data_IF_217792844674
#
_entry.id   IF_217792844674
#
_cell.length_a   1.000
_cell.length_b   1.000
_cell.length_c   1.000
_cell.angle_alpha   90.00
_cell.angle_beta   90.00
_cell.angle_gamma   90.00
#
_symmetry.space_group_name_H-M   'P 1'
#
loop_
_entity.id
_entity.type
_entity.pdbx_description
1 polymer ?
#
# COMPACT_ATOMS: atom_id res chain seq x y z
N UNK A 1 7.57 5.81 -31.62
CA UNK A 1 6.74 6.71 -30.67
C UNK A 1 5.93 6.08 -29.86
N UNK A 2 5.92 4.70 -29.38
CA UNK A 2 4.90 4.60 -28.54
C UNK A 2 5.88 3.14 -27.44
N UNK A 3 6.86 3.81 -27.35
CA UNK A 3 7.78 3.14 -26.43
C UNK A 3 7.36 3.05 -25.26
N UNK A 4 6.64 3.98 -24.34
CA UNK A 4 6.40 4.03 -22.94
C UNK A 4 4.75 4.24 -22.49
N UNK A 5 3.63 3.73 -23.57
CA UNK A 5 2.73 3.41 -23.57
C UNK A 5 2.11 1.82 -23.77
N UNK A 6 1.53 1.61 -22.60
CA UNK A 6 1.47 0.34 -22.39
C UNK A 6 -0.55 -0.26 -22.38
N UNK A 7 -1.13 -1.24 -23.04
CA UNK A 7 -2.25 -1.69 -23.12
C UNK A 7 -3.05 -1.78 -21.30
N UNK A 8 -3.87 -1.31 -20.93
CA UNK A 8 -4.26 -1.64 -19.34
C UNK A 8 -5.49 -2.74 -19.82
N UNK A 9 -5.16 -4.23 -18.66
CA UNK A 9 -6.17 -4.92 -19.13
C UNK A 9 -7.44 -4.41 -18.80
N UNK A 10 -8.08 -5.33 -19.73
CA UNK A 10 -9.77 -5.10 -19.96
C UNK A 10 -10.20 -5.10 -18.25
N UNK A 11 -9.69 -6.36 -17.51
CA UNK A 11 -10.47 -6.42 -15.96
C UNK A 11 -9.85 -5.23 -14.87
N UNK A 12 -9.26 -4.33 -15.58
CA UNK A 12 -9.07 -3.48 -14.53
C UNK A 12 -9.30 -1.50 -14.87
N UNK A 13 -10.47 -1.28 -14.40
CA UNK A 13 -11.01 -0.15 -14.95
C UNK A 13 -10.15 1.30 -14.42
N UNK A 14 -9.96 1.88 -15.46
CA UNK A 14 -8.63 2.61 -15.26
C UNK A 14 -8.40 3.66 -14.04
N UNK A 15 -9.65 4.28 -13.56
CA UNK A 15 -9.75 4.52 -11.69
C UNK A 15 -8.67 3.79 -10.88
N UNK A 16 -9.17 2.87 -11.06
CA UNK A 16 -8.33 1.71 -9.78
C UNK A 16 -6.93 1.39 -10.74
N UNK A 17 -6.46 1.54 -11.68
CA UNK A 17 -4.99 1.29 -12.46
C UNK A 17 -4.63 2.82 -12.40
N UNK A 18 -4.79 3.99 -12.74
CA UNK A 18 -4.12 4.92 -12.23
C UNK A 18 -3.24 5.35 -10.80
N UNK A 19 -3.43 4.96 -9.88
CA UNK A 19 -2.97 4.62 -8.43
C UNK A 19 -2.05 3.40 -8.60
N UNK A 20 -2.18 2.40 -9.61
CA UNK A 20 -0.83 1.07 -9.50
C UNK A 20 -0.17 1.72 -10.73
N UNK A 21 -0.09 2.48 -11.25
CA UNK A 21 1.14 2.86 -12.11
C UNK A 21 2.09 3.79 -11.56
N UNK A 22 2.35 4.11 -10.21
CA UNK A 22 2.68 4.53 -9.28
C UNK A 22 3.24 4.33 -7.86
N UNK A 23 2.42 4.33 -7.12
CA UNK A 23 1.97 3.60 -6.21
C UNK A 23 2.11 2.03 -6.15
N UNK A 24 1.75 1.37 -6.78
CA UNK A 24 1.86 0.17 -7.29
C UNK A 24 2.98 -0.52 -7.97
N UNK A 25 3.04 0.18 -8.97
CA UNK A 25 4.71 -0.59 -9.08
C UNK A 25 5.68 -0.27 -8.61
N UNK A 26 6.03 0.97 -7.85
CA UNK A 26 7.16 0.93 -6.33
C UNK A 26 7.27 -0.04 -5.42
N UNK A 27 5.84 -0.13 -4.86
CA UNK A 27 5.63 -1.83 -4.10
C UNK A 27 5.96 -2.73 -4.73
N UNK A 28 5.64 -2.95 -6.37
CA UNK A 28 5.63 -4.43 -6.54
C UNK A 28 7.63 -4.66 -7.26
N UNK A 29 8.04 -4.10 -7.57
CA UNK A 29 9.20 -4.26 -7.60
C UNK A 29 10.30 -4.60 -6.80
N UNK A 30 10.21 -3.97 -5.06
CA UNK A 30 11.17 -4.32 -3.68
C UNK A 30 10.61 -5.79 -4.04
N UNK A 31 9.40 -5.59 -3.73
CA UNK A 31 8.68 -7.17 -3.44
C UNK A 31 9.15 -8.32 -4.41
N UNK A 32 9.26 -8.06 -5.97
CA UNK A 32 9.88 -9.24 -6.80
C UNK A 32 11.02 -8.94 -6.92
N UNK A 33 12.39 -8.10 -6.81
CA UNK A 33 13.60 -7.60 -6.00
C UNK A 33 14.16 -8.56 -5.05
N UNK A 34 13.51 -8.17 -4.00
CA UNK A 34 13.33 -9.42 -2.87
C UNK A 34 12.89 -11.04 -2.89
N UNK A 35 11.97 -11.10 -3.75
CA UNK A 35 12.46 -12.32 -4.25
C UNK A 35 10.67 -12.92 -3.53
N UNK A 36 10.08 -12.14 -3.34
CA UNK A 36 8.78 -12.75 -2.33
C UNK A 36 7.79 -14.17 -2.51
N UNK A 37 8.20 -14.69 -2.26
CA UNK A 37 7.45 -16.37 -2.15
C UNK A 37 6.65 -16.98 -1.19
N UNK A 38 6.19 -17.97 -1.28
CA UNK A 38 6.00 -18.98 0.02
C UNK A 38 7.38 -19.26 1.06
N UNK A 39 7.29 -18.79 2.13
CA UNK A 39 8.59 -19.08 3.11
C UNK A 39 8.85 -17.56 3.75
N UNK A 40 8.30 -17.06 2.72
CA UNK A 40 9.13 -15.30 3.39
C UNK A 40 7.92 -14.87 3.80
N UNK A 41 8.54 -13.97 5.00
CA UNK A 41 7.92 -13.25 5.90
C UNK A 41 8.21 -11.58 5.27
N UNK A 42 7.42 -10.64 5.15
CA UNK A 42 7.28 -9.41 4.67
C UNK A 42 6.66 -8.54 5.73
N UNK A 43 7.65 -7.49 6.04
CA UNK A 43 7.29 -6.26 6.76
C UNK A 43 7.00 -5.03 6.20
N UNK A 44 5.63 -3.92 6.52
CA UNK A 44 5.47 -3.34 5.68
C UNK A 44 5.40 -1.96 6.70
N UNK A 45 5.69 -0.54 6.33
CA UNK A 45 6.06 0.40 7.28
C UNK A 45 5.11 1.50 6.68
N UNK A 46 4.21 2.26 7.37
CA UNK A 46 3.28 2.62 7.54
C UNK A 46 1.99 2.10 6.44
N UNK A 47 0.89 2.60 7.19
CA UNK A 47 -0.59 2.38 6.16
C UNK A 47 -0.99 3.32 5.65
N UNK A 48 -1.13 3.60 4.54
CA UNK A 48 -1.28 4.96 3.75
C UNK A 48 -1.43 4.40 2.30
N UNK A 49 -1.57 5.09 1.36
CA UNK A 49 -1.29 4.94 -0.14
C UNK A 49 -0.66 3.77 -0.66
N UNK A 50 0.53 3.71 -0.48
CA UNK A 50 1.57 2.80 -0.82
C UNK A 50 1.50 1.90 0.01
N UNK A 51 1.40 1.83 1.31
CA UNK A 51 1.55 0.28 2.17
C UNK A 51 -0.12 -0.51 1.81
N UNK A 52 -1.06 -0.07 1.59
CA UNK A 52 -2.25 -0.87 1.35
C UNK A 52 -2.21 -1.23 0.12
N UNK A 53 -1.30 -0.95 -0.34
CA UNK A 53 -1.19 -1.85 -1.72
C UNK A 53 0.48 -2.97 -1.89
N UNK A 54 1.17 -2.65 -0.98
CA UNK A 54 2.23 -3.47 -0.32
C UNK A 54 1.59 -4.32 0.58
N UNK A 55 0.35 -4.22 1.04
CA UNK A 55 0.14 -5.81 2.08
C UNK A 55 -0.66 -6.68 0.73
N UNK A 56 -1.71 -5.86 -0.21
CA UNK A 56 -2.30 -7.08 -0.86
C UNK A 56 -1.68 -7.66 -1.76
N UNK A 57 -0.41 -6.52 -2.52
CA UNK A 57 0.84 -7.31 -3.34
C UNK A 57 1.66 -8.73 -2.67
N UNK A 58 1.87 -8.13 -1.19
CA UNK A 58 2.83 -9.33 -0.45
C UNK A 58 2.09 -10.46 -0.38
N UNK A 59 1.15 -10.53 -0.09
CA UNK A 59 -0.07 -11.37 0.23
C UNK A 59 -0.81 -12.31 -1.28
N UNK A 60 -0.90 -11.57 -2.42
CA UNK A 60 -1.13 -12.34 -3.84
C UNK A 60 -0.01 -12.81 -4.56
N UNK A 61 1.67 -12.33 -3.82
CA UNK A 61 2.60 -12.99 -4.33
C UNK A 61 2.76 -14.23 -3.04
N UNK A 62 2.53 -14.64 -2.39
CA UNK A 62 1.89 -15.64 -1.35
C UNK A 62 2.94 -15.57 -0.57
N UNK A 63 3.51 -14.37 0.07
CA UNK A 63 4.27 -14.33 1.59
C UNK A 63 3.53 -15.32 2.40
N UNK A 64 3.86 -15.99 3.53
CA UNK A 64 3.53 -16.74 4.65
C UNK A 64 3.11 -15.69 5.33
N UNK A 65 3.86 -14.55 6.15
CA UNK A 65 2.97 -13.68 6.98
C UNK A 65 3.52 -12.32 6.35
N UNK A 66 2.27 -10.98 6.34
CA UNK A 66 2.64 -9.79 5.93
C UNK A 66 2.49 -9.40 7.38
N UNK A 67 3.37 -8.09 7.80
CA UNK A 67 3.21 -7.83 8.95
C UNK A 67 2.99 -6.32 8.95
N UNK A 68 2.10 -5.89 8.84
CA UNK A 68 1.92 -4.05 9.18
C UNK A 68 2.32 -3.37 10.04
N UNK A 69 3.53 -2.45 10.14
CA UNK A 69 3.78 -1.49 11.36
C UNK A 69 3.57 -0.49 10.84
N UNK A 70 2.61 -0.01 12.31
CA UNK A 70 1.87 1.68 12.14
C UNK A 70 2.96 2.41 13.52
N UNK A 71 2.61 3.63 13.67
CA UNK A 71 2.53 4.65 14.70
C UNK A 71 1.24 4.82 15.50
N UNK A 72 -0.16 4.33 14.69
CA UNK A 72 -1.10 4.61 15.37
C UNK A 72 -1.91 2.89 14.92
N UNK A 73 -2.28 2.75 16.84
CA UNK A 73 -3.16 1.29 17.14
C UNK A 73 -4.48 1.32 16.40
N UNK A 74 -5.10 2.27 16.03
CA UNK A 74 -6.64 2.66 15.22
C UNK A 74 -6.46 1.87 13.83
N UNK A 75 -5.38 1.34 13.15
CA UNK A 75 -5.44 0.42 11.97
C UNK A 75 -5.23 -0.33 11.95
N UNK A 76 -5.52 -1.48 13.06
CA UNK A 76 -4.99 -2.73 13.12
C UNK A 76 -6.43 -3.39 12.46
N UNK A 77 -7.35 -2.98 12.23
CA UNK A 77 -8.39 -3.72 11.81
C UNK A 77 -8.43 -3.52 9.83
N UNK A 78 -8.31 -2.46 9.98
CA UNK A 78 -8.09 -2.30 8.55
C UNK A 78 -7.08 -2.92 7.80
N UNK A 79 -5.95 -2.88 8.39
CA UNK A 79 -4.43 -3.88 8.46
C UNK A 79 -5.11 -5.26 8.23
N UNK A 80 -5.78 -6.00 8.52
CA UNK A 80 -6.31 -7.15 8.53
C UNK A 80 -7.18 -7.49 7.98
N UNK A 81 -7.91 -6.57 7.23
CA UNK A 81 -9.01 -6.84 6.57
C UNK A 81 -8.67 -6.63 4.77
N UNK A 82 -7.55 -5.98 5.08
CA UNK A 82 -6.42 -5.68 3.77
C UNK A 82 -5.65 -7.35 3.59
N UNK A 83 -5.51 -8.03 4.48
CA UNK A 83 -5.16 -9.07 4.35
C UNK A 83 -3.56 -9.28 4.83
N UNK A 84 -3.07 -8.35 5.90
CA UNK A 84 -2.09 -8.75 7.05
C UNK A 84 -2.28 -9.68 8.12
N UNK A 85 -1.21 -10.41 7.92
CA UNK A 85 -0.68 -11.43 9.17
C UNK A 85 -1.56 -11.35 10.52
N UNK A 86 -0.19 -10.08 10.46
CA UNK A 86 -0.01 -9.34 12.00
C UNK A 86 0.36 -7.95 12.10
N UNK A 87 -0.19 -7.28 13.30
CA UNK A 87 0.32 -5.44 13.46
C UNK A 87 1.34 -5.23 14.40
N UNK A 88 2.68 -4.78 14.03
CA UNK A 88 3.51 -4.26 15.70
C UNK A 88 3.36 -3.00 15.53
N UNK A 89 3.99 -1.98 16.28
CA UNK A 89 4.60 -0.63 16.61
C UNK A 89 5.87 -0.68 15.88
N UNK A 90 5.65 0.86 15.46
CA UNK A 90 7.32 1.45 14.70
C UNK A 90 8.57 0.76 15.51
N UNK A 91 8.36 0.60 16.84
CA UNK A 91 9.62 0.50 17.47
C UNK A 91 10.59 -0.59 17.09
N UNK A 92 9.14 -1.65 16.89
CA UNK A 92 10.11 -2.88 16.61
C UNK A 92 10.24 -3.79 15.14
N UNK A 93 10.02 -2.44 13.86
CA UNK A 93 10.71 -3.20 12.66
C UNK A 93 11.72 -3.82 12.37
N UNK A 94 12.73 -3.07 12.88
CA UNK A 94 14.01 -3.54 13.51
C UNK A 94 14.18 -4.89 13.41
N UNK A 95 14.04 -5.38 15.19
CA UNK A 95 13.42 -6.47 15.50
C UNK A 95 12.90 -7.60 15.10
N UNK A 96 11.95 -7.45 14.01
CA UNK A 96 11.42 -8.26 13.05
C UNK A 96 12.20 -8.77 11.79
N UNK A 97 12.81 -7.98 11.85
CA UNK A 97 14.35 -8.04 10.32
C UNK A 97 14.98 -9.70 10.91
N UNK A 98 14.93 -10.04 9.91
CA UNK A 98 15.61 -11.59 10.06
C UNK A 98 17.30 -11.21 9.73
N UNK A 99 17.89 -12.31 9.84
CA UNK A 99 19.30 -12.04 10.07
C UNK A 99 19.70 -12.59 8.05
N UNK A 100 20.40 -10.74 7.89
CA UNK A 100 20.97 -11.03 6.30
C UNK A 100 19.72 -10.67 5.81
N UNK A 101 19.02 -9.72 6.32
CA UNK A 101 17.13 -9.57 5.49
C UNK A 101 17.54 -8.28 5.42
N UNK A 102 16.77 -7.77 4.04
CA UNK A 102 16.85 -6.35 3.46
C UNK A 102 15.99 -5.47 3.91
N UNK A 103 16.39 -4.09 4.46
CA UNK A 103 15.34 -3.18 4.34
C UNK A 103 15.21 -2.34 3.39
N UNK A 104 13.87 -2.06 2.93
CA UNK A 104 14.07 -1.48 1.15
C UNK A 104 13.51 -0.18 1.66
N UNK A 105 13.59 1.03 1.56
CA UNK A 105 13.37 2.21 1.51
C UNK A 105 12.48 2.31 0.20
N UNK A 106 11.23 2.78 0.85
CA UNK A 106 10.62 3.42 -0.36
C UNK A 106 9.43 4.90 -0.19
N UNK A 107 9.53 5.50 1.16
CA UNK A 107 8.67 6.38 1.89
C UNK A 107 10.24 7.30 1.47
N UNK A 108 10.26 8.92 1.73
CA UNK A 108 10.90 9.62 1.14
C UNK A 108 10.65 10.88 3.07
N UNK A 109 10.57 10.30 4.29
CA UNK A 109 10.71 10.93 5.45
C UNK A 109 11.49 12.13 4.91
N UNK A 110 10.41 13.35 5.64
CA UNK A 110 11.34 14.71 5.73
C UNK A 110 12.14 14.76 7.25
N UNK A 111 11.83 13.69 7.61
CA UNK A 111 12.85 13.64 9.12
C UNK A 111 14.13 12.83 8.80
N UNK A 112 14.82 12.55 9.62
CA UNK A 112 16.03 11.88 9.78
C UNK A 112 15.79 10.39 10.39
N UNK A 113 15.66 9.51 9.34
CA UNK A 113 15.26 8.08 10.19
C UNK A 113 16.80 7.21 10.61
N UNK A 114 16.10 7.41 12.42
CA UNK A 114 17.24 6.57 13.27
C UNK A 114 17.01 5.84 13.62
N UNK A 115 18.30 4.69 13.00
CA UNK A 115 17.99 3.31 13.49
C UNK A 115 19.82 3.19 14.43
N UNK A 116 18.98 1.93 15.36
CA UNK A 116 20.07 1.49 16.44
C UNK A 116 21.08 0.94 15.67
N UNK A 117 22.60 1.74 15.37
CA UNK A 117 23.60 0.90 14.88
C UNK A 117 24.29 -0.63 15.51
N UNK A 118 24.18 -0.91 16.36
CA UNK A 118 24.44 -2.02 16.93
C UNK A 118 23.12 -3.09 16.50
N UNK A 119 21.88 -2.90 16.29
CA UNK A 119 20.51 -3.70 15.75
C UNK A 119 20.97 -4.08 14.58
N UNK A 120 21.37 -2.92 13.83
CA UNK A 120 21.77 -3.36 12.19
C UNK A 120 23.03 -3.97 11.70
N UNK A 121 23.97 -3.90 12.80
CA UNK A 121 25.17 -4.97 12.61
C UNK A 121 25.22 -5.91 13.12
N UNK A 122 24.59 -6.39 13.84
CA UNK A 122 24.37 -7.68 14.55
C UNK A 122 23.78 -8.53 14.04
N UNK A 123 22.85 -7.60 12.97
CA UNK A 123 21.97 -8.79 11.80
C UNK A 123 22.28 -8.84 10.50
N UNK A 124 23.20 -7.36 10.35
CA UNK A 124 23.64 -7.67 9.14
C UNK A 124 23.04 -7.47 7.59
N UNK A 125 21.82 -6.40 8.26
CA UNK A 125 20.92 -5.77 7.28
C UNK A 125 21.55 -5.54 6.49
N UNK A 126 20.79 -5.62 5.10
CA UNK A 126 21.02 -4.88 3.66
C UNK A 126 19.89 -3.38 3.72
N UNK A 127 20.67 -2.52 3.21
CA UNK A 127 19.79 -1.61 2.49
C UNK A 127 19.60 -1.27 1.20
N UNK A 128 18.27 -1.20 1.20
CA UNK A 128 18.21 -0.78 -0.70
C UNK A 128 17.08 0.38 -0.50
N UNK A 129 17.04 0.74 -1.79
CA UNK A 129 16.16 1.38 -2.04
C UNK A 129 15.04 1.36 -3.25
N UNK A 130 13.86 1.49 -3.73
CA UNK A 130 13.14 1.40 -5.17
C UNK A 130 12.36 2.73 -5.37
N UNK A 131 12.86 3.03 -6.37
CA UNK A 131 12.37 4.32 -7.45
C UNK A 131 11.60 3.61 -8.30
N UNK A 132 10.19 4.13 -9.07
CA UNK A 132 9.66 3.37 -10.02
C UNK A 132 10.35 2.82 -11.18
N UNK A 133 9.89 1.53 -11.13
CA UNK A 133 10.50 0.28 -12.02
C UNK A 133 10.49 0.96 -13.79
N UNK A 134 10.87 -0.75 -14.06
CA UNK A 134 11.06 -0.40 -15.90
C UNK A 134 9.57 -0.88 -16.39
N UNK A 135 9.31 -0.75 -17.58
CA UNK A 135 7.95 -0.66 -18.08
C UNK A 135 7.36 -1.91 -17.87
N UNK A 136 8.56 -3.03 -18.39
CA UNK A 136 8.51 -4.74 -17.53
C UNK A 136 8.23 -4.54 -16.72
N UNK A 137 8.34 -4.53 -15.43
CA UNK A 137 8.00 -4.18 -14.15
C UNK A 137 6.61 -3.95 -13.52
N UNK A 138 6.39 -2.53 -14.32
CA UNK A 138 4.76 -1.84 -14.79
C UNK A 138 3.61 -3.38 -15.30
N UNK A 139 4.15 -4.04 -16.48
CA UNK A 139 3.39 -5.03 -17.30
C UNK A 139 2.93 -6.53 -16.05
N UNK A 140 4.15 -6.45 -15.44
CA UNK A 140 4.08 -7.45 -14.65
C UNK A 140 2.95 -7.64 -13.00
N UNK A 141 3.71 -5.94 -13.09
CA UNK A 141 2.19 -6.08 -11.55
C UNK A 141 1.22 -5.94 -12.12
N UNK A 142 0.50 -5.31 -13.39
CA UNK A 142 -0.75 -5.36 -13.82
C UNK A 142 -1.37 -6.51 -14.20
N UNK A 143 -0.49 -7.73 -14.66
CA UNK A 143 -0.59 -9.10 -14.70
C UNK A 143 -0.87 -9.68 -13.35
N UNK A 144 -0.12 -9.39 -12.70
CA UNK A 144 -0.63 -9.87 -11.50
C UNK A 144 -1.54 -9.34 -10.54
N UNK A 145 -1.74 -7.89 -10.48
CA UNK A 145 -2.76 -7.12 -9.97
C UNK A 145 -4.10 -7.84 -10.69
N UNK A 146 -4.17 -7.81 -11.92
CA UNK A 146 -5.43 -8.64 -12.82
C UNK A 146 -5.84 -10.17 -12.28
N UNK A 147 -4.96 -11.18 -12.23
CA UNK A 147 -4.55 -12.28 -11.96
C UNK A 147 -5.37 -11.95 -10.39
N UNK A 148 -5.02 -11.64 -9.20
CA UNK A 148 -4.84 -11.70 -7.77
C UNK A 148 -6.36 -10.47 -6.85
N UNK A 149 -6.67 -9.74 -8.00
CA UNK A 149 -7.48 -8.86 -7.65
C UNK A 149 -7.56 -7.56 -7.11
N UNK A 150 -5.43 -7.44 -7.09
CA UNK A 150 -5.56 -6.09 -5.77
C UNK A 150 -5.64 -5.31 -6.23
N UNK A 151 -6.57 -4.27 -5.40
CA UNK A 151 -7.51 -2.81 -5.82
C UNK A 151 -6.82 -2.09 -4.89
N UNK A 152 -6.62 -0.50 -5.40
CA UNK A 152 -5.99 0.60 -4.50
C UNK A 152 -7.61 1.13 -4.18
N UNK A 153 -7.31 1.44 -2.88
CA UNK A 153 -8.67 2.28 -2.10
C UNK A 153 -8.77 3.65 -2.88
N UNK A 154 -9.72 3.95 -4.29
CA UNK A 154 -9.60 5.35 -4.26
C UNK A 154 -11.07 5.73 -3.57
N UNK A 155 -10.99 6.71 -3.58
CA UNK A 155 -11.62 8.45 -3.33
C UNK A 155 -12.28 9.20 -4.51
N UNK A 156 -12.95 8.60 -5.12
CA UNK A 156 -13.23 9.80 -6.40
C UNK A 156 -13.07 11.48 -6.27
N UNK A 157 -13.13 12.02 -6.75
CA UNK A 157 -13.26 13.42 -6.71
C UNK A 157 -13.37 14.19 -8.00
N UNK A 158 -14.10 15.24 -8.18
CA UNK A 158 -14.26 15.87 -9.86
C UNK A 158 -13.12 16.95 -9.61
N UNK A 159 -12.40 17.17 -11.09
CA UNK A 159 -11.16 17.76 -10.99
C UNK A 159 -11.49 19.03 -10.66
N UNK A 160 -12.54 19.85 -10.96
CA UNK A 160 -12.62 21.18 -9.82
C UNK A 160 -12.35 21.63 -8.61
N UNK A 161 -12.47 20.14 -7.95
CA UNK A 161 -12.08 20.23 -6.27
C UNK A 161 -10.70 19.81 -6.03
N UNK A 162 -9.85 19.72 -6.97
CA UNK A 162 -8.10 19.14 -6.91
C UNK A 162 -7.42 19.87 -5.81
N UNK A 163 -8.05 21.33 -5.41
CA UNK A 163 -7.32 22.20 -4.25
C UNK A 163 -7.61 21.91 -2.86
N UNK A 164 -8.92 21.11 -3.30
CA UNK A 164 -9.50 20.31 -1.22
C UNK A 164 -8.94 18.67 -1.69
N UNK A 165 -9.16 17.66 -2.63
CA UNK A 165 -7.98 16.92 -2.43
C UNK A 165 -6.76 16.59 -2.24
N UNK A 166 -6.04 17.96 -1.92
CA UNK A 166 -4.61 18.11 -2.17
C UNK A 166 -4.77 18.44 -0.58
N UNK A 167 -6.07 19.14 0.17
CA UNK A 167 -5.59 19.44 1.54
C UNK A 167 -6.32 18.44 2.09
N UNK A 168 -6.96 17.21 2.12
CA UNK A 168 -6.92 15.92 2.06
C UNK A 168 -6.38 15.29 1.95
N UNK A 169 -5.38 15.11 1.27
CA UNK A 169 -3.72 14.57 1.25
C UNK A 169 -2.99 14.70 2.46
N UNK A 170 -2.87 15.82 2.32
CA UNK A 170 -2.11 16.39 3.22
C UNK A 170 -2.21 16.73 4.35
N UNK A 171 -3.08 16.28 4.96
CA UNK A 171 -4.22 16.09 6.20
C UNK A 171 -4.29 14.66 6.49
N UNK A 172 -3.72 13.63 5.39
CA UNK A 172 -3.68 12.36 5.59
C UNK A 172 -5.19 11.98 6.17
N UNK A 173 -5.98 12.53 5.82
CA UNK A 173 -7.30 12.08 6.14
C UNK A 173 -8.16 10.87 4.77
N UNK A 174 -7.15 10.98 3.92
CA UNK A 174 -8.20 10.00 2.28
C UNK A 174 -8.47 8.71 3.64
N UNK A 175 -9.45 8.13 3.56
CA UNK A 175 -10.11 7.48 3.92
C UNK A 175 -9.58 5.95 3.44
N UNK A 176 -9.17 5.06 4.08
CA UNK A 176 -9.07 3.53 3.64
C UNK A 176 -10.47 2.81 3.84
N UNK A 177 -11.28 3.75 3.57
CA UNK A 177 -13.30 2.59 3.72
C UNK A 177 -12.77 2.28 2.49
N UNK A 178 -13.09 0.45 2.43
CA UNK A 178 -14.00 -0.23 1.48
C UNK A 178 -15.38 0.24 1.17
N UNK A 179 -15.48 0.84 0.17
CA UNK A 179 -16.59 1.31 -0.85
C UNK A 179 -17.34 -0.35 -0.66
N UNK A 180 -18.01 -1.01 0.76
CA UNK A 180 -18.86 -2.04 0.35
C UNK A 180 -19.69 -1.96 -0.42
N UNK A 181 -19.99 -2.90 -1.43
CA UNK A 181 -20.39 -2.73 -2.52
C UNK A 181 -22.01 -3.54 -2.02
N UNK A 182 -22.61 -3.72 -0.60
CA UNK A 182 -23.48 -4.61 -0.53
C UNK A 182 -23.86 -4.20 0.54
N UNK A 183 -23.61 -3.10 1.20
CA UNK A 183 -25.09 -2.51 2.23
C UNK A 183 -25.35 -1.26 2.04
N UNK A 184 -25.53 -1.14 0.94
CA UNK A 184 -26.13 0.53 0.22
C UNK A 184 -27.79 0.51 -0.67
N UNK A 185 -28.55 -0.61 -0.11
CA UNK A 185 -29.77 -0.93 -0.68
C UNK A 185 -30.85 -0.17 -0.48
N UNK A 186 -30.72 0.35 1.15
CA UNK A 186 -31.85 0.87 2.06
C UNK A 186 -31.33 1.81 3.27
N UNK A 187 -31.13 2.98 2.79
CA UNK A 187 -31.92 3.95 4.10
C UNK A 187 -31.41 5.46 3.34
N UNK A 188 -31.40 5.65 1.69
CA UNK A 188 -31.90 7.33 1.20
C UNK A 188 -32.96 7.70 0.72
N UNK A 189 -34.07 7.41 1.60
CA UNK A 189 -35.43 8.63 1.28
C UNK A 189 -35.65 9.07 2.23
N UNK A 190 -35.00 10.57 2.35
CA UNK A 190 -35.38 11.21 3.67
C UNK A 190 -34.07 12.41 3.71
N UNK A 191 -34.86 13.56 2.64
CA UNK A 191 -34.25 15.18 2.73
C UNK A 191 -32.89 15.83 4.08
N UNK A 192 -32.22 15.99 3.39
CA UNK A 192 -31.11 17.13 4.04
C UNK A 192 -30.48 16.71 5.48
N UNK A 193 -29.25 16.17 5.01
CA UNK A 193 -28.30 16.97 5.78
C UNK A 193 -26.90 15.55 5.85
N UNK A 194 -25.93 15.62 5.29
CA UNK A 194 -25.06 14.83 5.95
C UNK A 194 -25.01 13.79 6.08
N UNK A 195 -25.18 12.84 5.13
CA UNK A 195 -24.57 11.33 5.50
C UNK A 195 -22.93 11.17 4.80
N UNK A 196 -22.38 11.90 5.05
CA UNK A 196 -20.61 11.35 4.79
C UNK A 196 -20.01 11.16 6.57
N UNK A 197 -20.18 10.18 6.82
CA UNK A 197 -19.88 9.11 8.05
C UNK A 197 -18.23 9.20 7.66
N UNK A 198 -17.96 10.17 8.17
CA UNK A 198 -16.24 10.56 8.45
C UNK A 198 -15.89 10.02 9.28
N UNK A 199 -15.69 8.41 9.24
CA UNK A 199 -14.49 8.08 10.11
C UNK A 199 -13.12 8.00 10.06
N UNK A 200 -12.77 8.70 10.81
CA UNK A 200 -11.31 9.23 11.42
C UNK A 200 -10.68 7.62 10.94
N UNK A 201 -9.46 7.09 10.77
CA UNK A 201 -8.67 6.61 11.40
C UNK A 201 -8.30 6.77 12.29
#
# INVERSE_FOLDING_TARGET
MHEYAFKIPENLPSDVAAPLLCAGTTVFRPLKEAGVKPGKRVSIVGIGGLGHLAIQFAKAMGADAVVAVSRSPNKEKDVRDLGATDSMPYTLFLSFLAVRGSLIMVGLPTDDVKFSAFGVVAKGTTFGDSNIGSIQDIKDMLEVASKTNVRAVIQKLPVSKANEGIKIVGGATVSCARTNLTSWFFDCIGTNANCIQYERC
#
